data_IF_610824277874
#
_entry.id   IF_610824277874
#
_cell.length_a   1.000
_cell.length_b   1.000
_cell.length_c   1.000
_cell.angle_alpha   90.00
_cell.angle_beta   90.00
_cell.angle_gamma   90.00
#
_symmetry.space_group_name_H-M   'P 1'
#
loop_
_entity.id
_entity.type
_entity.pdbx_description
1 polymer ?
#
# COMPACT_ATOMS: atom_id res chain seq x y z
N UNK A 1 -14.36 14.73 7.45
CA UNK A 1 -13.04 14.49 8.46
C UNK A 1 -11.60 14.25 7.69
N UNK A 2 -11.06 16.09 7.20
CA UNK A 2 -9.22 15.45 7.06
C UNK A 2 -8.49 14.74 7.87
N UNK A 3 -7.97 13.72 7.32
CA UNK A 3 -7.06 12.76 8.27
C UNK A 3 -5.49 13.84 7.43
N UNK A 4 -5.41 14.52 6.57
CA UNK A 4 -4.01 14.79 6.36
C UNK A 4 -3.35 15.42 8.24
N UNK A 5 -1.93 15.06 7.58
CA UNK A 5 -0.91 15.65 9.47
C UNK A 5 -1.93 15.06 10.92
N UNK A 6 -2.87 14.35 10.90
CA UNK A 6 -3.12 13.77 12.17
C UNK A 6 -2.83 12.58 12.51
N UNK A 7 -2.30 11.70 11.34
CA UNK A 7 -2.10 10.30 11.72
C UNK A 7 -1.18 9.93 10.27
N UNK A 8 -0.67 8.63 10.49
CA UNK A 8 0.22 8.59 8.90
C UNK A 8 -0.71 7.57 8.31
N UNK A 9 -0.86 7.83 7.41
CA UNK A 9 -1.75 6.89 5.99
C UNK A 9 -1.43 6.33 5.36
N UNK A 10 -1.34 5.08 5.47
CA UNK A 10 -0.91 3.62 4.86
C UNK A 10 -1.66 3.39 3.92
N UNK A 11 -1.10 3.10 2.44
CA UNK A 11 -1.32 2.44 1.28
C UNK A 11 -0.83 1.37 1.18
N UNK A 12 -1.79 0.26 0.81
CA UNK A 12 -1.24 -0.87 0.35
C UNK A 12 -1.76 -1.15 -1.10
N UNK A 13 -1.23 -1.98 -1.86
CA UNK A 13 -1.91 -2.66 -3.33
C UNK A 13 -3.14 -3.56 -2.98
N UNK A 14 -4.46 -3.26 -3.28
CA UNK A 14 -5.61 -4.86 -3.53
C UNK A 14 -4.69 -5.60 -4.01
N UNK A 15 -4.42 -6.90 -3.29
CA UNK A 15 -3.79 -8.18 -3.72
C UNK A 15 -4.90 -8.49 -4.92
N UNK A 16 -4.23 -8.86 -6.03
CA UNK A 16 -4.86 -9.33 -7.71
C UNK A 16 -5.58 -8.54 -8.28
N UNK A 17 -6.04 -7.05 -7.76
CA UNK A 17 -5.99 -5.93 -8.72
C UNK A 17 -6.24 -5.02 -8.84
N UNK A 18 -4.71 -4.85 -8.14
CA UNK A 18 -3.72 -3.24 -8.33
C UNK A 18 -2.32 -4.04 -8.31
N UNK A 19 -2.02 -3.90 -9.14
CA UNK A 19 0.00 -3.97 -8.88
C UNK A 19 0.47 -2.34 -7.97
N UNK A 20 1.85 -3.41 -7.36
CA UNK A 20 2.17 -2.29 -6.57
C UNK A 20 3.23 -1.38 -7.26
N UNK A 21 3.73 -1.41 -8.37
CA UNK A 21 4.42 -0.30 -9.36
C UNK A 21 3.66 0.53 -9.47
N UNK A 22 1.78 0.45 -10.09
CA UNK A 22 0.95 1.77 -10.71
C UNK A 22 0.57 2.18 -9.13
N UNK A 23 0.62 1.62 -8.15
CA UNK A 23 0.07 1.75 -6.85
C UNK A 23 1.08 3.19 -6.49
N UNK A 24 2.55 2.70 -6.63
CA UNK A 24 4.15 3.62 -5.96
C UNK A 24 4.04 4.57 -6.80
N UNK A 25 3.72 4.41 -8.48
CA UNK A 25 3.99 5.59 -9.28
C UNK A 25 3.08 6.61 -9.32
N UNK A 26 1.48 5.94 -8.68
CA UNK A 26 0.12 7.23 -8.39
C UNK A 26 0.61 8.33 -7.21
N UNK A 27 1.88 8.07 -6.49
CA UNK A 27 1.49 8.04 -5.38
C UNK A 27 3.03 8.95 -5.49
N UNK A 28 4.03 8.51 -6.08
CA UNK A 28 5.19 9.52 -6.47
C UNK A 28 4.47 10.66 -7.44
N UNK A 29 3.90 10.50 -8.86
CA UNK A 29 3.19 11.47 -9.97
C UNK A 29 2.09 12.43 -8.77
N UNK A 30 2.13 11.88 -7.75
CA UNK A 30 0.81 12.91 -7.11
C UNK A 30 1.34 13.82 -5.54
N UNK A 31 2.77 13.02 -5.64
CA UNK A 31 3.69 13.52 -4.30
C UNK A 31 3.02 13.44 -3.29
N UNK A 32 1.90 12.37 -2.76
CA UNK A 32 1.39 12.14 -1.75
C UNK A 32 1.85 11.83 -0.23
N UNK A 33 1.40 12.22 0.55
CA UNK A 33 1.81 12.24 2.06
C UNK A 33 1.72 11.08 2.75
N UNK A 34 1.94 10.04 2.32
CA UNK A 34 1.54 8.81 2.74
C UNK A 34 2.51 7.71 2.71
N UNK A 35 2.30 6.47 3.35
CA UNK A 35 3.35 5.96 3.64
C UNK A 35 2.72 4.43 2.85
N UNK A 36 3.92 4.33 1.91
CA UNK A 36 3.15 3.04 1.21
C UNK A 36 3.94 1.06 2.00
N UNK A 37 2.84 0.64 1.71
CA UNK A 37 3.23 -1.13 2.49
C UNK A 37 2.44 -2.18 1.70
N UNK A 38 3.95 -2.86 1.27
CA UNK A 38 3.72 -4.13 0.80
C UNK A 38 3.11 -5.13 1.54
N UNK A 39 1.90 -5.82 1.35
CA UNK A 39 1.52 -7.23 2.26
C UNK A 39 3.02 -7.89 2.04
N UNK A 40 3.73 -8.16 2.31
CA UNK A 40 4.91 -9.40 2.39
C UNK A 40 4.73 -10.20 2.59
N UNK A 41 3.59 -10.54 3.43
CA UNK A 41 3.24 -12.13 3.75
C UNK A 41 2.69 -12.90 2.38
N UNK A 42 2.11 -12.09 1.60
CA UNK A 42 1.57 -12.81 0.66
C UNK A 42 2.72 -12.71 -0.76
N UNK A 43 3.81 -12.00 -0.73
CA UNK A 43 4.85 -12.33 -1.18
C UNK A 43 5.54 -13.19 -0.47
N UNK A 44 5.88 -13.34 0.38
CA UNK A 44 7.32 -14.28 0.70
C UNK A 44 6.31 -15.96 1.19
N UNK A 45 5.09 -16.11 1.68
CA UNK A 45 4.49 -17.28 1.84
C UNK A 45 3.36 -17.58 0.85
N UNK A 46 3.18 -16.38 -0.17
CA UNK A 46 1.71 -16.40 -1.01
C UNK A 46 0.53 -16.62 -0.08
N UNK A 47 -1.07 -16.99 -0.96
CA UNK A 47 -2.17 -16.58 -0.02
C UNK A 47 -2.12 -17.88 1.11
N UNK A 48 -1.14 -17.30 2.16
CA UNK A 48 -1.27 -18.58 3.25
C UNK A 48 -2.10 -17.82 4.43
N UNK A 49 -3.05 -18.02 5.45
CA UNK A 49 -3.55 -18.11 6.64
C UNK A 49 -2.82 -18.18 7.61
N UNK A 50 -1.55 -17.95 8.51
CA UNK A 50 -1.43 -17.54 9.87
C UNK A 50 0.45 -18.76 9.76
N UNK A 51 0.92 -18.02 8.55
CA UNK A 51 2.84 -17.96 8.69
C UNK A 51 2.99 -16.52 9.16
#
# INVERSE_FOLDING_TARGET
KKLEGKCEILFSPAHEQLDATVLADWILRDQLKVRFQLQLHKYLWGDKPGV
#
